data_IF_351883501062
#
_entry.id   IF_351883501062
#
_cell.length_a   1.000
_cell.length_b   1.000
_cell.length_c   1.000
_cell.angle_alpha   90.00
_cell.angle_beta   90.00
_cell.angle_gamma   90.00
#
_symmetry.space_group_name_H-M   'P 1'
#
loop_
_entity.id
_entity.type
_entity.pdbx_description
1 polymer ?
#
# COMPACT_ATOMS: atom_id res chain seq x y z
N UNK A 1 14.53 21.54 16.55
CA UNK A 1 12.56 20.78 15.36
C UNK A 1 13.75 20.91 14.44
N UNK A 2 13.30 19.90 13.67
CA UNK A 2 13.53 19.76 12.54
C UNK A 2 13.02 20.38 11.02
N UNK A 3 13.33 20.92 10.19
CA UNK A 3 12.72 21.83 9.27
C UNK A 3 11.31 20.66 8.43
N UNK A 4 10.66 20.90 7.92
CA UNK A 4 9.41 20.61 7.49
C UNK A 4 10.36 19.91 5.71
N UNK A 5 11.02 20.78 5.19
CA UNK A 5 12.01 19.67 4.17
C UNK A 5 12.65 18.61 4.57
N UNK A 6 13.54 18.82 5.79
CA UNK A 6 14.35 17.64 6.19
C UNK A 6 13.25 16.61 6.71
N UNK A 7 12.11 16.57 7.23
CA UNK A 7 10.95 15.37 6.80
C UNK A 7 10.49 14.94 5.60
N UNK A 8 10.39 15.43 5.01
CA UNK A 8 9.98 14.76 3.87
C UNK A 8 11.24 14.57 3.29
N UNK A 9 12.50 14.91 2.76
CA UNK A 9 13.65 14.08 2.64
C UNK A 9 13.76 12.89 3.77
N UNK A 10 13.41 12.73 4.60
CA UNK A 10 13.91 11.95 5.15
C UNK A 10 12.76 10.70 5.43
N UNK A 11 11.51 10.84 4.81
CA UNK A 11 10.01 10.04 4.19
C UNK A 11 10.75 9.17 2.70
N UNK A 12 11.25 10.32 1.79
CA UNK A 12 11.66 9.86 0.85
C UNK A 12 12.97 8.51 0.86
N UNK A 13 13.62 9.10 1.92
CA UNK A 13 14.65 8.16 1.77
C UNK A 13 14.15 6.98 2.64
N UNK A 14 13.31 6.85 3.62
CA UNK A 14 12.95 6.06 4.04
C UNK A 14 11.81 5.01 3.10
N UNK A 15 11.44 5.37 1.97
CA UNK A 15 10.35 4.75 1.31
C UNK A 15 11.16 4.04 0.44
N UNK A 16 12.48 5.22 -0.06
CA UNK A 16 13.37 4.39 -1.16
C UNK A 16 13.87 2.83 -0.48
N UNK A 17 14.27 2.99 0.76
CA UNK A 17 14.80 1.60 1.57
C UNK A 17 13.57 0.36 1.89
N UNK A 18 12.19 1.30 1.28
CA UNK A 18 11.40 -0.12 1.29
C UNK A 18 11.36 -1.29 0.25
N UNK A 19 12.04 -2.55 0.34
CA UNK A 19 11.98 -3.36 -0.21
C UNK A 19 10.54 -3.55 -1.57
N UNK A 20 10.66 -5.06 -1.96
CA UNK A 20 10.35 -5.54 -2.94
C UNK A 20 8.80 -5.73 -2.62
N UNK A 21 8.29 -6.47 -1.58
CA UNK A 21 7.51 -7.09 -0.99
C UNK A 21 7.04 -6.18 0.32
N UNK A 22 6.68 -4.53 0.36
CA UNK A 22 6.46 -4.05 1.54
C UNK A 22 4.98 -4.73 2.06
N UNK A 23 4.99 -4.74 3.65
CA UNK A 23 3.75 -4.72 4.03
C UNK A 23 3.09 -3.56 4.72
N UNK A 24 2.04 -3.92 5.26
CA UNK A 24 0.76 -2.44 5.33
C UNK A 24 1.38 -2.00 6.63
N UNK A 25 2.18 -2.86 7.80
CA UNK A 25 2.90 -2.18 8.97
C UNK A 25 3.99 -1.40 8.58
N UNK A 26 4.93 -1.61 7.60
CA UNK A 26 6.03 -1.03 7.06
C UNK A 26 5.68 0.32 6.55
N UNK A 27 4.36 0.52 5.95
CA UNK A 27 3.97 1.65 4.68
C UNK A 27 2.50 2.84 5.91
N UNK A 28 2.22 1.90 6.90
CA UNK A 28 1.39 3.05 7.71
C UNK A 28 2.14 4.04 8.55
N UNK A 29 3.15 3.92 9.04
CA UNK A 29 3.94 5.14 9.85
C UNK A 29 4.54 6.10 8.64
N UNK A 30 4.51 5.62 7.36
CA UNK A 30 5.43 6.53 6.31
C UNK A 30 3.90 7.37 5.68
N UNK A 31 2.99 6.71 5.71
CA UNK A 31 1.46 7.44 4.89
C UNK A 31 1.14 8.47 5.89
N UNK A 32 1.11 8.22 7.76
CA UNK A 32 1.18 8.92 8.34
C UNK A 32 1.61 10.43 8.55
N UNK A 33 3.31 10.22 8.60
CA UNK A 33 3.68 11.13 8.00
C UNK A 33 3.97 12.32 6.92
N UNK A 34 3.70 11.31 5.86
CA UNK A 34 3.63 11.66 4.95
C UNK A 34 2.27 12.79 4.72
N UNK A 35 0.67 12.58 5.62
CA UNK A 35 -0.04 13.02 5.19
C UNK A 35 -0.41 14.09 6.26
N UNK A 36 0.62 13.96 7.89
CA UNK A 36 0.92 15.35 8.14
C UNK A 36 1.26 16.38 7.89
N UNK A 37 2.89 15.95 6.95
CA UNK A 37 3.44 17.18 6.25
C UNK A 37 2.46 17.76 5.27
N UNK A 38 1.77 16.95 4.86
CA UNK A 38 0.93 17.55 3.41
C UNK A 38 -0.29 19.01 3.77
N UNK A 39 -0.51 18.23 5.74
CA UNK A 39 -1.69 19.12 6.04
C UNK A 39 -0.87 20.31 6.67
N UNK A 40 0.84 20.53 7.17
CA UNK A 40 1.00 21.35 7.28
C UNK A 40 2.20 22.23 6.03
N UNK A 41 1.67 21.66 5.08
CA UNK A 41 2.31 22.51 3.66
C UNK A 41 1.28 23.71 3.24
N UNK A 42 -0.60 23.08 3.70
CA UNK A 42 -1.28 24.63 3.38
C UNK A 42 -1.02 24.96 4.46
N UNK A 43 -0.66 25.30 5.53
CA UNK A 43 -0.30 26.82 6.61
C UNK A 43 0.96 27.20 5.79
N UNK A 44 1.80 26.94 4.74
CA UNK A 44 3.03 27.73 4.24
C UNK A 44 2.63 28.77 3.35
N UNK A 45 2.88 29.91 4.13
CA UNK A 45 2.22 31.14 3.20
C UNK A 45 3.28 31.74 2.34
N UNK A 46 4.74 31.67 2.57
CA UNK A 46 6.13 31.82 1.42
C UNK A 46 5.59 30.90 0.48
N UNK A 47 5.77 31.88 -1.00
CA UNK A 47 5.37 30.70 -2.34
C UNK A 47 6.62 29.85 -2.52
N UNK A 48 7.49 30.82 -1.92
CA UNK A 48 8.91 29.87 -3.14
C UNK A 48 9.00 28.72 -2.08
N UNK A 49 8.93 28.31 -0.68
CA UNK A 49 8.80 28.18 0.24
C UNK A 49 7.73 26.55 -0.05
N UNK A 50 6.82 26.92 -0.51
CA UNK A 50 5.63 26.01 -0.47
C UNK A 50 5.88 25.61 -1.50
N UNK A 51 6.21 26.31 -2.77
CA UNK A 51 6.80 25.48 -4.23
C UNK A 51 7.77 24.13 -4.36
N UNK A 52 8.93 24.81 -3.14
CA UNK A 52 9.88 24.14 -3.26
C UNK A 52 9.36 22.46 -1.90
N UNK A 53 8.54 22.44 -1.17
CA UNK A 53 7.50 21.11 -0.35
C UNK A 53 7.04 20.93 -0.71
N UNK A 54 5.81 21.53 -2.06
CA UNK A 54 5.30 20.34 -2.98
C UNK A 54 5.85 19.66 -3.86
N UNK A 55 6.85 20.03 -4.17
CA UNK A 55 7.91 18.96 -5.34
C UNK A 55 8.08 17.84 -4.23
N UNK A 56 8.68 17.76 -3.07
CA UNK A 56 9.30 17.14 -1.80
C UNK A 56 7.70 16.06 -2.05
N UNK A 57 6.61 16.80 -1.82
CA UNK A 57 5.13 16.20 -1.49
C UNK A 57 5.00 15.38 -2.20
N UNK A 58 4.68 15.52 -3.70
CA UNK A 58 4.70 15.07 -4.52
C UNK A 58 5.37 13.54 -5.07
N UNK A 59 6.89 14.02 -4.66
CA UNK A 59 7.79 12.62 -4.92
C UNK A 59 7.75 11.71 -4.38
N UNK A 60 7.56 12.03 -2.48
CA UNK A 60 7.48 11.17 -1.15
C UNK A 60 5.87 10.44 -1.48
N UNK A 61 4.98 11.27 -2.05
CA UNK A 61 3.83 10.00 -2.70
C UNK A 61 3.70 9.39 -3.37
N UNK A 62 4.60 9.74 -4.82
CA UNK A 62 4.69 9.11 -5.59
C UNK A 62 5.21 7.61 -5.30
N UNK A 63 6.55 7.55 -4.39
CA UNK A 63 7.22 6.85 -3.98
C UNK A 63 5.92 5.40 -2.90
N UNK A 64 5.44 6.15 -2.38
CA UNK A 64 4.44 6.07 -1.56
C UNK A 64 3.35 4.88 -2.37
N UNK A 65 2.86 5.54 -3.31
CA UNK A 65 2.05 4.70 -4.34
C UNK A 65 2.25 3.62 -4.88
N UNK A 66 3.58 4.01 -5.26
CA UNK A 66 4.57 2.68 -5.77
C UNK A 66 5.18 1.61 -5.32
N UNK A 67 5.19 2.06 -4.04
CA UNK A 67 5.42 0.58 -2.55
C UNK A 67 4.34 0.02 -2.07
N UNK A 68 3.12 0.87 -1.95
CA UNK A 68 1.76 0.15 -2.47
C UNK A 68 1.48 -0.74 -3.45
N UNK A 69 1.83 -0.57 -4.36
CA UNK A 69 1.46 -0.80 -5.87
C UNK A 69 2.29 -2.75 -5.89
N UNK A 70 3.64 -2.33 -5.29
CA UNK A 70 4.90 -3.65 -5.18
C UNK A 70 4.22 -4.47 -4.03
N UNK A 71 3.71 -3.91 -2.70
CA UNK A 71 2.75 -4.97 -1.61
C UNK A 71 1.33 -5.47 -2.65
N UNK A 72 1.18 -5.00 -3.07
CA UNK A 72 -0.08 -5.70 -3.62
C UNK A 72 0.18 -7.01 -4.50
N UNK A 73 0.99 -6.50 -5.45
CA UNK A 73 1.38 -7.69 -6.45
C UNK A 73 2.40 -9.07 -5.42
N UNK A 74 2.79 -8.54 -4.16
CA UNK A 74 3.49 -9.44 -3.64
C UNK A 74 2.36 -10.37 -3.43
N UNK A 75 1.42 -9.84 -2.52
CA UNK A 75 0.02 -10.18 -2.26
C UNK A 75 -0.69 -11.34 -3.32
N UNK A 76 -0.68 -10.90 -4.45
CA UNK A 76 -1.35 -11.57 -5.54
C UNK A 76 -0.71 -12.68 -5.70
N UNK A 77 0.91 -12.34 -5.84
CA UNK A 77 1.91 -13.74 -5.81
C UNK A 77 1.38 -14.67 -5.03
N UNK A 78 1.60 -14.51 -3.65
CA UNK A 78 1.06 -15.45 -3.05
C UNK A 78 0.29 -15.94 -2.46
N UNK A 79 -0.90 -15.21 -2.95
CA UNK A 79 -2.41 -15.93 -2.97
C UNK A 79 -2.46 -16.75 -4.38
N UNK A 80 -1.78 -16.73 -5.08
CA UNK A 80 -1.46 -17.60 -6.56
C UNK A 80 -0.87 -18.63 -6.27
N UNK A 81 0.42 -18.67 -5.23
CA UNK A 81 0.89 -19.71 -5.12
C UNK A 81 0.13 -20.77 -4.24
N UNK A 82 -0.50 -20.08 -3.03
CA UNK A 82 -1.28 -21.23 -2.10
C UNK A 82 -2.45 -21.53 -2.84
N UNK A 83 -2.73 -21.33 -3.63
CA UNK A 83 -4.02 -21.62 -5.01
C UNK A 83 -3.82 -22.63 -4.97
N UNK A 84 -2.50 -22.86 -5.86
CA UNK A 84 -1.33 -23.78 -6.60
C UNK A 84 -1.45 -25.19 -5.69
N UNK A 85 -1.12 -24.69 -4.45
CA UNK A 85 -0.82 -26.26 -3.37
C UNK A 85 -1.87 -26.24 -2.96
N UNK A 86 -3.17 -25.87 -3.11
CA UNK A 86 -4.27 -26.44 -2.86
C UNK A 86 -4.84 -27.01 -4.01
N UNK A 87 -5.15 -26.83 -5.08
CA UNK A 87 -5.25 -27.28 -6.32
C UNK A 87 -4.35 -28.55 -6.47
N UNK A 88 -3.07 -28.24 -5.99
CA UNK A 88 -2.37 -29.92 -6.43
C UNK A 88 -2.81 -31.05 -5.48
N UNK A 89 -3.03 -30.17 -3.81
CA UNK A 89 -3.36 -31.62 -2.85
C UNK A 89 -4.70 -32.21 -3.64
N UNK A 90 -6.03 -31.33 -3.79
CA UNK A 90 -6.86 -31.81 -4.63
C UNK A 90 -7.11 -32.60 -5.67
N UNK A 91 -5.93 -32.23 -6.48
CA UNK A 91 -6.07 -32.91 -7.80
C UNK A 91 -4.99 -32.68 -8.14
N UNK A 92 -4.30 -34.45 -7.77
CA UNK A 92 -3.17 -34.52 -8.46
C UNK A 92 -2.47 -35.04 -9.56
N UNK A 93 -3.46 -35.14 -10.40
CA UNK A 93 -2.92 -35.83 -12.08
C UNK A 93 -4.09 -34.29 -12.72
N UNK A 94 -4.11 -33.50 -12.29
CA UNK A 94 -4.58 -32.46 -12.98
C UNK A 94 -2.98 -30.73 -12.97
N UNK A 95 -2.83 -30.86 -13.80
CA UNK A 95 -1.76 -29.59 -13.96
C UNK A 95 -2.52 -28.15 -13.38
N UNK A 96 -1.80 -27.54 -12.56
CA UNK A 96 -2.34 -26.17 -11.83
C UNK A 96 -2.66 -25.15 -12.72
N UNK A 97 -3.52 -24.46 -13.02
CA UNK A 97 -4.39 -23.37 -13.51
C UNK A 97 -2.68 -22.52 -13.36
N UNK A 98 -2.03 -21.86 -14.39
CA UNK A 98 -1.39 -20.71 -14.43
C UNK A 98 -2.18 -19.03 -14.35
N UNK A 99 -3.00 -18.72 -13.22
CA UNK A 99 -3.34 -17.25 -13.13
C UNK A 99 -2.27 -16.82 -13.42
N UNK A 100 -2.32 -15.28 -14.21
CA UNK A 100 -1.63 -14.66 -14.53
C UNK A 100 -2.01 -13.49 -13.54
N UNK A 101 -1.76 -12.42 -12.45
CA UNK A 101 -1.90 -11.46 -11.39
C UNK A 101 -2.69 -10.56 -12.45
N UNK A 102 -4.01 -10.31 -12.07
CA UNK A 102 -4.97 -9.64 -13.07
C UNK A 102 -4.64 -8.41 -12.88
N UNK A 103 -4.37 -7.20 -13.39
CA UNK A 103 -3.59 -5.98 -13.67
C UNK A 103 -4.78 -4.87 -13.35
N UNK A 104 -5.67 -5.45 -12.26
CA UNK A 104 -6.88 -4.27 -11.65
C UNK A 104 -6.27 -3.34 -10.79
N UNK A 105 -5.26 -2.76 -11.64
CA UNK A 105 -4.94 -1.62 -10.60
C UNK A 105 -5.74 -0.62 -10.76
N UNK A 106 -5.63 0.07 -9.28
CA UNK A 106 -6.51 1.23 -9.09
C UNK A 106 -6.21 2.39 -9.75
N UNK A 107 -7.30 2.60 -10.55
CA UNK A 107 -7.03 3.89 -11.64
C UNK A 107 -6.39 5.23 -10.81
N UNK A 108 -5.53 6.11 -11.49
CA UNK A 108 -4.26 6.87 -10.99
C UNK A 108 -5.50 8.13 -10.15
N UNK A 109 -6.29 8.07 -9.93
CA UNK A 109 -7.48 9.36 -10.14
C UNK A 109 -7.79 9.48 -8.70
N UNK A 110 -8.06 9.08 -7.38
CA UNK A 110 -8.30 8.96 -6.37
C UNK A 110 -7.35 9.82 -5.43
N UNK A 111 -7.81 10.40 -4.29
CA UNK A 111 -7.12 11.22 -2.89
C UNK A 111 -6.60 10.10 -2.20
N UNK A 112 -5.41 10.54 -1.71
CA UNK A 112 -4.88 9.54 -0.66
C UNK A 112 -5.76 8.57 0.52
N UNK A 113 -6.91 9.60 1.02
CA UNK A 113 -7.59 9.28 1.61
C UNK A 113 -8.77 8.07 1.15
N UNK A 114 -9.04 7.59 0.38
CA UNK A 114 -9.55 6.64 -0.87
C UNK A 114 -8.19 5.09 -0.49
N UNK A 115 -7.22 5.38 -0.59
CA UNK A 115 -6.24 4.47 -0.12
C UNK A 115 -6.33 3.56 0.92
N UNK A 116 -5.70 5.14 2.11
CA UNK A 116 -6.06 4.64 3.43
C UNK A 116 -7.27 3.97 3.68
N UNK A 117 -8.44 4.59 3.54
CA UNK A 117 -9.93 3.93 3.68
C UNK A 117 -9.97 2.37 2.84
N UNK A 118 -9.17 2.06 1.48
CA UNK A 118 -9.38 0.44 1.08
C UNK A 118 -8.02 -0.41 1.97
N UNK A 119 -7.03 0.11 2.54
CA UNK A 119 -6.06 -0.58 3.36
C UNK A 119 -6.61 -0.72 4.58
N UNK A 120 -7.52 0.37 4.96
CA UNK A 120 -8.28 0.17 6.54
C UNK A 120 -9.41 -1.05 6.43
N UNK A 121 -10.31 -1.05 5.24
CA UNK A 121 -11.24 -2.32 4.80
C UNK A 121 -10.76 -3.10 4.73
N UNK A 122 -9.47 -3.33 3.87
CA UNK A 122 -9.14 -4.83 3.49
C UNK A 122 -8.49 -5.55 4.98
N UNK A 123 -8.04 -4.45 6.30
CA UNK A 123 -8.10 -5.48 7.53
C UNK A 123 -9.19 -5.68 7.74
N UNK A 124 -10.12 -4.53 7.91
CA UNK A 124 -11.78 -5.51 8.12
C UNK A 124 -12.00 -5.83 8.36
N UNK A 125 -12.02 -6.74 6.63
CA UNK A 125 -12.16 -7.81 5.59
C UNK A 125 -11.47 -8.85 6.03
N UNK A 126 -9.94 -8.90 6.43
CA UNK A 126 -9.18 -9.98 6.95
C UNK A 126 -9.39 -10.37 8.50
N UNK A 127 -10.06 -9.19 9.31
CA UNK A 127 -10.39 -9.43 10.48
C UNK A 127 -11.79 -10.10 11.31
N UNK A 128 -12.73 -9.78 10.05
CA UNK A 128 -13.95 -10.13 10.03
C UNK A 128 -13.64 -11.53 10.13
N UNK A 129 -14.77 -12.22 11.53
CA UNK A 129 -14.36 -13.20 11.52
C UNK A 129 -15.57 -13.77 10.28
N UNK A 130 -15.56 -14.43 8.95
CA UNK A 130 -16.14 -14.73 8.41
C UNK A 130 -17.00 -15.88 9.06
N UNK A 131 -18.50 -15.74 8.68
CA UNK A 131 -19.94 -15.83 9.18
C UNK A 131 -19.11 -18.04 9.11
N UNK A 132 -19.24 -18.16 10.82
CA UNK A 132 -19.39 -19.47 10.88
C UNK A 132 -20.99 -20.31 10.15
N UNK A 133 -20.89 -20.49 9.16
CA UNK A 133 -21.63 -21.61 8.64
C UNK A 133 -21.59 -22.95 9.66
N UNK A 134 -21.69 -23.17 10.85
CA UNK A 134 -21.36 -24.52 11.44
C UNK A 134 -22.29 -25.61 10.50
N UNK A 135 -21.24 -25.98 10.21
CA UNK A 135 -21.47 -27.41 9.56
C UNK A 135 -21.65 -28.91 10.29
N UNK A 136 -22.28 -29.65 11.13
CA UNK A 136 -22.43 -30.95 11.55
C UNK A 136 -22.84 -30.95 12.84
N UNK A 137 -24.39 -31.55 13.00
CA UNK A 137 -24.97 -32.94 12.78
C UNK A 137 -26.48 -32.81 13.18
#
# INVERSE_FOLDING_TARGET
>A
MRSQREQYVEVINELDRVGQAPTAAELEPLCERTARLDDELTAVTDRGERHELDKLSREANTLLRNAYARGRIALDVADAARAREIHDALYPNHLSPHRLPTNNHPERGGPINAFALAARREREELERPGPWDGFDR
#
